data_IF_694238349612
#
_entry.id   IF_694238349612
#
_cell.length_a   1.000
_cell.length_b   1.000
_cell.length_c   1.000
_cell.angle_alpha   90.00
_cell.angle_beta   90.00
_cell.angle_gamma   90.00
#
_symmetry.space_group_name_H-M   'P 1'
#
loop_
_entity.id
_entity.type
_entity.pdbx_description
1 polymer ?
#
# COMPACT_ATOMS: atom_id res chain seq x y z
N UNK A 1 11.02 19.46 20.50
CA UNK A 1 10.81 18.72 20.27
C UNK A 1 12.16 17.44 19.96
N UNK A 2 12.03 16.53 20.78
CA UNK A 2 13.36 15.93 20.85
C UNK A 2 14.55 15.88 19.62
N UNK A 3 15.76 16.03 19.36
CA UNK A 3 16.84 15.77 18.13
C UNK A 3 16.59 14.40 18.09
N UNK A 4 16.40 13.45 18.75
CA UNK A 4 16.14 11.93 18.92
C UNK A 4 14.38 11.88 17.71
N UNK A 5 14.55 12.02 16.14
CA UNK A 5 13.71 11.95 15.38
C UNK A 5 12.33 11.38 15.68
N UNK A 6 10.81 11.69 15.63
CA UNK A 6 10.17 10.42 15.65
C UNK A 6 9.82 9.71 14.75
N UNK A 7 10.20 8.84 15.23
CA UNK A 7 10.09 7.39 13.87
C UNK A 7 8.93 7.48 13.37
N UNK A 8 8.15 7.47 14.43
CA UNK A 8 6.26 6.93 13.66
C UNK A 8 5.78 8.04 14.11
N UNK A 9 4.23 8.22 13.51
CA UNK A 9 3.26 8.62 13.72
C UNK A 9 1.65 7.95 13.16
N UNK A 10 0.81 8.00 14.21
CA UNK A 10 -0.34 7.66 13.69
C UNK A 10 -1.23 8.53 13.73
N UNK A 11 -2.71 8.93 12.93
CA UNK A 11 -3.56 9.41 12.88
C UNK A 11 -4.60 8.01 12.77
N UNK A 12 -4.99 7.34 13.30
CA UNK A 12 -6.26 6.66 13.27
C UNK A 12 -7.32 7.61 13.66
N UNK A 13 -8.43 7.36 12.75
CA UNK A 13 -9.90 8.36 12.83
C UNK A 13 -10.17 7.39 13.96
N UNK A 14 -11.07 8.31 15.24
CA UNK A 14 -12.05 8.17 16.69
C UNK A 14 -12.44 6.59 16.22
N UNK A 15 -12.52 6.23 14.86
CA UNK A 15 -13.24 4.56 14.42
C UNK A 15 -13.05 3.52 15.40
N UNK A 16 -11.71 3.84 15.53
CA UNK A 16 -11.56 2.63 16.47
C UNK A 16 -11.96 2.32 18.29
N UNK A 17 -11.83 2.81 18.76
CA UNK A 17 -13.05 3.16 20.42
C UNK A 17 -13.80 3.17 20.17
N UNK A 18 -15.12 2.87 19.15
CA UNK A 18 -16.24 2.67 19.37
C UNK A 18 -16.84 1.30 18.15
N UNK A 19 -17.60 0.62 18.29
CA UNK A 19 -18.10 -0.26 17.39
C UNK A 19 -18.73 0.42 16.52
N UNK A 20 -18.46 -0.24 15.57
CA UNK A 20 -19.02 -0.23 14.25
C UNK A 20 -20.36 0.59 14.03
N UNK A 21 -20.76 1.92 13.91
CA UNK A 21 -21.90 2.46 13.15
C UNK A 21 -22.08 2.73 12.33
N UNK A 22 -22.84 2.06 10.87
CA UNK A 22 -22.65 2.61 9.70
C UNK A 22 -23.02 4.06 9.25
N UNK A 23 -22.58 5.04 10.68
CA UNK A 23 -22.84 6.67 10.12
C UNK A 23 -21.97 6.77 9.10
N UNK A 24 -22.13 7.58 7.83
CA UNK A 24 -21.36 8.38 6.90
C UNK A 24 -20.15 8.93 7.93
N UNK A 25 -18.91 9.22 7.81
CA UNK A 25 -17.57 9.67 8.20
C UNK A 25 -17.49 11.09 8.02
N UNK A 26 -18.73 11.14 8.67
CA UNK A 26 -18.95 12.97 9.34
C UNK A 26 -18.09 12.42 10.78
N UNK A 27 -16.98 12.81 10.68
CA UNK A 27 -16.09 13.29 11.93
C UNK A 27 -16.99 14.39 12.76
N UNK A 28 -17.40 14.82 13.67
CA UNK A 28 -18.24 15.83 14.33
C UNK A 28 -17.19 16.88 14.35
N UNK A 29 -17.63 18.05 13.95
CA UNK A 29 -17.54 19.44 13.62
C UNK A 29 -16.19 19.82 14.37
N UNK A 30 -16.41 19.25 15.50
CA UNK A 30 -15.34 19.38 16.34
C UNK A 30 -13.94 18.94 16.22
N UNK A 31 -14.18 17.26 15.79
CA UNK A 31 -12.86 17.16 15.15
C UNK A 31 -11.99 17.19 14.54
N UNK A 32 -13.02 17.67 13.15
CA UNK A 32 -12.15 17.99 12.10
C UNK A 32 -11.35 19.38 12.06
N UNK A 33 -12.06 20.39 12.96
CA UNK A 33 -11.23 21.63 13.48
C UNK A 33 -10.25 21.05 14.43
N UNK A 34 -9.59 20.10 15.53
CA UNK A 34 -8.91 19.77 16.00
C UNK A 34 -7.85 19.16 15.16
N UNK A 35 -8.37 18.56 14.05
CA UNK A 35 -7.43 17.83 12.86
C UNK A 35 -6.75 18.55 12.00
N UNK A 36 -7.63 19.74 11.55
CA UNK A 36 -7.33 20.82 10.45
C UNK A 36 -6.17 21.42 11.58
N UNK A 37 -6.45 21.85 12.62
CA UNK A 37 -5.55 22.88 13.52
C UNK A 37 -4.21 21.68 13.66
N UNK A 38 -4.13 20.77 13.99
CA UNK A 38 -2.84 19.91 13.89
C UNK A 38 -1.94 19.31 12.44
N UNK A 39 -2.53 18.83 11.57
CA UNK A 39 -2.37 19.39 9.68
C UNK A 39 -1.31 20.43 9.75
N UNK A 40 -2.42 21.53 9.86
CA UNK A 40 -1.79 22.48 9.57
C UNK A 40 0.13 22.87 10.70
N UNK A 41 -0.04 22.30 11.85
CA UNK A 41 1.52 22.86 12.23
C UNK A 41 2.07 21.72 12.00
N UNK A 42 1.74 20.42 11.83
CA UNK A 42 2.73 19.81 11.10
C UNK A 42 3.22 20.19 10.33
N UNK A 43 2.21 20.37 8.84
CA UNK A 43 2.74 21.19 7.62
C UNK A 43 3.50 21.91 7.40
N UNK A 44 3.36 22.87 8.89
CA UNK A 44 4.57 23.66 9.16
C UNK A 44 5.60 23.53 9.56
N UNK A 45 5.77 22.42 10.19
CA UNK A 45 6.68 21.95 10.54
C UNK A 45 7.95 20.82 9.94
N UNK A 46 9.08 20.99 10.01
CA UNK A 46 10.05 20.41 9.20
C UNK A 46 9.91 18.82 9.83
N UNK A 47 9.12 18.45 10.25
CA UNK A 47 9.18 17.01 11.03
C UNK A 47 9.33 16.11 9.98
N UNK A 48 10.02 14.59 10.22
CA UNK A 48 10.22 13.25 9.64
C UNK A 48 9.77 12.26 10.05
N UNK A 49 9.01 11.67 9.35
CA UNK A 49 8.47 9.96 10.12
C UNK A 49 8.89 8.97 9.16
N UNK A 50 9.33 7.76 9.95
CA UNK A 50 9.92 6.86 9.12
C UNK A 50 8.78 5.80 8.57
N UNK A 51 7.54 6.02 9.39
CA UNK A 51 6.84 5.24 9.29
C UNK A 51 5.38 6.30 9.34
N UNK A 52 4.16 5.52 9.03
CA UNK A 52 3.28 6.42 8.84
C UNK A 52 2.13 6.01 9.13
N UNK A 53 1.20 6.20 9.56
CA UNK A 53 -0.08 5.11 9.68
C UNK A 53 -1.10 6.63 9.56
N UNK A 54 -2.11 6.85 8.61
CA UNK A 54 -2.87 7.86 8.38
C UNK A 54 -4.56 7.30 7.88
N UNK A 55 -5.29 7.86 8.46
CA UNK A 55 -6.55 8.23 7.53
C UNK A 55 -6.74 9.20 6.68
N UNK A 56 -7.84 9.81 6.40
CA UNK A 56 -8.03 11.10 5.64
C UNK A 56 -9.01 11.62 6.28
N UNK A 57 -8.68 12.96 6.94
CA UNK A 57 -9.12 13.69 7.42
C UNK A 57 -9.24 15.38 6.26
N UNK A 58 -9.28 15.32 4.74
CA UNK A 58 -9.56 16.31 4.30
C UNK A 58 -7.90 16.49 3.66
N UNK A 59 -8.16 17.80 2.43
CA UNK A 59 -6.92 18.50 1.62
C UNK A 59 -5.31 18.22 2.86
N UNK A 60 -5.84 18.91 3.78
CA UNK A 60 -4.22 19.21 4.70
C UNK A 60 -3.90 17.49 5.09
N UNK A 61 -4.58 16.94 5.25
CA UNK A 61 -3.59 15.38 5.38
C UNK A 61 -3.03 14.81 4.43
N UNK A 62 -3.81 14.78 3.11
CA UNK A 62 -3.14 14.48 2.00
C UNK A 62 -2.26 15.68 1.42
N UNK A 63 -1.56 17.12 1.81
CA UNK A 63 -0.72 17.51 1.86
C UNK A 63 0.56 16.82 2.75
N UNK A 64 0.00 16.63 3.87
CA UNK A 64 0.79 16.12 5.36
C UNK A 64 1.88 15.26 4.42
N UNK A 65 1.10 14.04 3.81
CA UNK A 65 1.06 12.44 3.45
C UNK A 65 1.96 12.68 2.46
N UNK A 66 1.78 13.80 1.39
CA UNK A 66 2.42 14.27 0.39
C UNK A 66 3.95 14.47 0.97
N UNK A 67 3.79 15.67 1.51
CA UNK A 67 5.44 16.49 2.00
C UNK A 67 5.98 15.06 2.80
N UNK A 68 5.49 14.09 3.27
CA UNK A 68 6.31 13.04 3.60
C UNK A 68 6.97 11.73 3.09
N UNK A 69 6.17 11.98 2.14
CA UNK A 69 6.31 11.03 0.60
C UNK A 69 7.88 11.95 0.46
N UNK A 70 7.94 13.06 0.17
CA UNK A 70 9.14 13.78 -0.70
C UNK A 70 10.40 13.69 -0.19
N UNK A 71 10.12 13.50 1.56
CA UNK A 71 11.47 13.20 2.70
C UNK A 71 11.80 11.66 3.20
N UNK A 72 10.96 11.06 2.02
CA UNK A 72 11.50 9.51 1.65
C UNK A 72 11.03 8.68 3.16
N UNK A 73 9.67 8.48 3.30
CA UNK A 73 9.61 7.91 4.77
C UNK A 73 10.11 5.99 3.70
N UNK A 74 9.78 5.67 4.93
CA UNK A 74 10.23 4.23 4.62
C UNK A 74 8.91 3.58 4.39
N UNK A 75 7.32 3.91 5.56
CA UNK A 75 6.49 2.86 5.47
C UNK A 75 5.46 3.43 5.58
N UNK A 76 4.49 3.65 4.64
CA UNK A 76 3.08 3.88 4.07
C UNK A 76 1.99 2.74 4.30
N UNK A 77 1.33 3.52 5.48
CA UNK A 77 -0.23 2.83 5.96
C UNK A 77 -1.11 3.40 5.81
N UNK A 78 -2.01 3.63 4.44
CA UNK A 78 -3.55 4.32 4.48
C UNK A 78 -4.85 3.56 5.20
N UNK A 79 -5.79 4.39 5.71
CA UNK A 79 -6.74 3.89 6.30
C UNK A 79 -8.11 4.12 5.72
N UNK A 80 -8.87 3.57 5.50
CA UNK A 80 -10.24 4.18 5.62
C UNK A 80 -10.42 4.59 4.13
N UNK A 81 -11.85 4.94 3.75
CA UNK A 81 -11.70 5.54 2.40
C UNK A 81 -11.01 7.15 2.26
N UNK A 82 -10.31 7.03 1.26
CA UNK A 82 -9.36 8.33 0.77
C UNK A 82 -9.75 8.84 -0.63
N UNK A 83 -9.70 9.82 -0.95
CA UNK A 83 -10.39 10.09 -2.40
C UNK A 83 -9.65 9.81 -3.98
N UNK A 84 -10.49 8.98 -4.66
CA UNK A 84 -9.56 8.21 -5.67
C UNK A 84 -8.65 7.12 -5.05
N UNK A 85 -8.97 6.71 -3.46
CA UNK A 85 -8.33 5.56 -3.47
C UNK A 85 -7.11 5.65 -2.88
N UNK A 86 -6.38 7.19 -2.73
CA UNK A 86 -4.93 7.53 -2.50
C UNK A 86 -4.13 7.28 -4.15
N UNK A 87 -4.35 7.16 -4.88
CA UNK A 87 -3.99 6.68 -5.83
C UNK A 87 -2.95 6.94 -6.36
N UNK A 88 -3.00 8.60 -6.14
CA UNK A 88 -1.60 9.84 -6.18
C UNK A 88 -0.50 9.99 -5.07
N UNK A 89 -1.29 9.41 -3.89
CA UNK A 89 0.02 9.64 -3.04
C UNK A 89 0.57 8.44 -3.34
N UNK A 90 0.16 6.78 -3.36
CA UNK A 90 0.73 5.40 -3.78
C UNK A 90 1.79 6.04 -5.18
N UNK A 91 1.27 6.12 -5.94
CA UNK A 91 2.50 6.46 -7.65
C UNK A 91 3.09 7.48 -6.81
N UNK A 92 2.99 8.69 -6.44
CA UNK A 92 4.16 9.46 -5.72
C UNK A 92 5.36 8.94 -4.92
N UNK A 93 4.80 7.95 -3.93
CA UNK A 93 5.08 6.97 -2.95
C UNK A 93 5.96 5.53 -3.59
N UNK A 94 5.38 5.27 -4.77
CA UNK A 94 6.39 4.80 -5.69
C UNK A 94 7.66 4.84 -6.46
N UNK A 95 6.70 6.26 -7.05
CA UNK A 95 8.01 6.74 -7.81
C UNK A 95 9.50 7.37 -6.77
N UNK A 96 8.92 7.77 -6.01
CA UNK A 96 9.91 8.35 -4.48
C UNK A 96 10.71 7.20 -3.74
N UNK A 97 10.40 6.41 -3.52
CA UNK A 97 10.65 5.38 -2.34
C UNK A 97 11.44 4.15 -2.89
N UNK A 98 12.48 3.87 -2.98
CA UNK A 98 13.34 2.52 -4.04
C UNK A 98 12.79 1.32 -2.98
N UNK A 99 13.05 1.17 -1.42
CA UNK A 99 12.32 0.25 -0.79
C UNK A 99 10.58 0.12 -0.45
N UNK A 100 9.53 0.46 -1.40
CA UNK A 100 8.00 0.75 -1.36
C UNK A 100 7.78 -0.16 -0.26
N UNK A 101 7.10 0.34 0.90
CA UNK A 101 6.54 -0.67 1.91
C UNK A 101 4.77 -0.18 2.14
N UNK A 102 3.70 -0.40 1.39
CA UNK A 102 2.36 -0.12 1.53
C UNK A 102 1.35 -1.03 2.20
N UNK A 103 0.53 -0.10 2.72
CA UNK A 103 -0.61 -0.95 3.19
C UNK A 103 -1.50 -0.39 3.37
N UNK A 104 -2.80 -0.83 2.09
CA UNK A 104 -3.88 0.18 2.10
C UNK A 104 -5.29 -0.98 2.80
N UNK A 105 -5.68 -0.39 3.92
CA UNK A 105 -7.09 -0.81 4.42
C UNK A 105 -8.09 -0.58 4.29
N UNK A 106 -9.16 -1.08 3.98
CA UNK A 106 -10.89 -0.73 3.08
C UNK A 106 -10.04 0.59 2.24
N UNK A 107 -9.57 0.75 1.33
CA UNK A 107 -9.86 1.18 0.13
C UNK A 107 -10.11 0.24 -1.04
N UNK A 108 -11.17 1.21 -2.24
CA UNK A 108 -11.17 0.27 -3.53
C UNK A 108 -10.24 1.23 -4.14
N UNK A 109 -9.62 0.68 -4.80
CA UNK A 109 -8.58 1.81 -6.16
C UNK A 109 -9.22 1.41 -7.32
N UNK A 110 -9.14 2.05 -8.31
CA UNK A 110 -8.98 2.14 -9.54
C UNK A 110 -7.67 1.58 -9.99
N UNK A 111 -7.23 0.31 -10.35
CA UNK A 111 -5.92 0.47 -10.55
C UNK A 111 -5.53 0.63 -12.09
N UNK A 112 -4.49 1.26 -12.51
CA UNK A 112 -4.61 1.65 -13.85
C UNK A 112 -3.30 0.79 -14.01
N UNK A 113 -3.70 0.70 -15.65
CA UNK A 113 -2.37 0.02 -16.01
C UNK A 113 -1.01 -0.05 -15.76
N UNK A 114 -0.86 1.71 -15.65
CA UNK A 114 0.47 2.55 -15.20
C UNK A 114 0.67 2.46 -13.46
N UNK A 115 0.01 2.01 -13.06
CA UNK A 115 -0.30 1.97 -11.45
C UNK A 115 0.33 -0.09 -11.52
N UNK A 116 -0.34 -0.48 -11.86
CA UNK A 116 0.19 -1.89 -11.93
C UNK A 116 1.73 -1.82 -12.45
N UNK A 117 1.69 -1.67 -13.46
CA UNK A 117 3.18 -1.55 -13.62
C UNK A 117 4.52 -1.04 -13.35
N UNK A 118 3.77 -0.15 -12.72
CA UNK A 118 4.95 0.40 -11.51
C UNK A 118 4.71 -0.49 -10.18
N UNK A 119 4.17 -1.46 -9.62
CA UNK A 119 4.02 -1.84 -8.47
C UNK A 119 5.03 -2.65 -9.16
N UNK A 120 4.50 -3.89 -10.26
CA UNK A 120 5.41 -4.93 -10.90
C UNK A 120 6.84 -4.57 -11.08
N UNK A 121 6.97 -3.45 -11.74
CA UNK A 121 8.16 -3.46 -11.57
C UNK A 121 9.57 -3.24 -10.48
N UNK A 122 8.72 -2.75 -9.40
CA UNK A 122 9.17 -2.86 -7.89
C UNK A 122 9.57 -3.92 -7.80
N UNK A 123 8.60 -4.62 -7.60
CA UNK A 123 8.79 -6.29 -7.36
C UNK A 123 9.71 -6.99 -8.22
N UNK A 124 10.15 -6.90 -9.00
CA UNK A 124 11.07 -7.66 -9.76
C UNK A 124 12.50 -7.20 -9.92
N UNK A 125 12.83 -5.52 -8.90
CA UNK A 125 13.89 -5.42 -8.59
C UNK A 125 13.67 -5.65 -6.72
N UNK A 126 12.99 -6.50 -6.02
CA UNK A 126 13.06 -6.97 -4.54
C UNK A 126 12.57 -5.59 -4.18
N UNK A 127 11.92 -4.98 -4.87
CA UNK A 127 11.68 -3.09 -3.81
C UNK A 127 10.35 -2.61 -3.39
N UNK A 128 9.66 -4.25 -3.60
CA UNK A 128 8.12 -3.66 -3.06
C UNK A 128 7.92 -4.50 -1.70
N UNK A 129 6.86 -4.37 -1.01
CA UNK A 129 6.20 -5.12 -0.27
C UNK A 129 4.92 -4.37 -0.11
N UNK A 130 4.07 -4.76 -0.95
CA UNK A 130 2.64 -5.08 -0.70
C UNK A 130 1.78 -5.62 0.21
N UNK A 131 1.26 -5.27 1.03
CA UNK A 131 0.60 -6.06 2.02
C UNK A 131 -0.78 -6.36 1.56
N UNK A 132 -1.43 -5.45 1.19
CA UNK A 132 -3.05 -5.47 0.69
C UNK A 132 -3.08 -4.29 -0.08
N UNK A 133 -3.73 -4.47 -1.27
CA UNK A 133 -4.34 -3.51 -2.11
C UNK A 133 -5.88 -3.85 -3.32
N UNK A 134 -7.05 -3.37 -2.78
CA UNK A 134 -8.02 -4.41 -3.14
C UNK A 134 -8.81 -3.15 -4.35
N UNK A 135 -9.60 -3.27 -5.40
CA UNK A 135 -10.04 -2.17 -6.18
C UNK A 135 -10.58 -3.23 -7.58
N UNK A 136 -10.29 -2.28 -8.46
CA UNK A 136 -10.77 -3.44 -9.65
C UNK A 136 -9.87 -2.57 -11.31
N UNK A 137 -9.71 -3.49 -11.92
CA UNK A 137 -8.72 -3.03 -12.79
C UNK A 137 -9.83 -2.17 -14.27
N UNK A 138 -8.78 -1.50 -14.26
CA UNK A 138 -9.57 0.13 -15.50
C UNK A 138 -8.70 -0.35 -16.73
N UNK A 139 -8.50 -1.36 -16.64
CA UNK A 139 -7.84 -2.54 -18.06
C UNK A 139 -7.99 -3.73 -18.47
N UNK A 140 -7.55 -4.35 -19.53
CA UNK A 140 -8.26 -5.80 -19.70
C UNK A 140 -7.15 -6.42 -19.07
N UNK A 141 -8.10 -7.72 -18.34
CA UNK A 141 -7.48 -8.71 -17.80
C UNK A 141 -6.29 -9.59 -18.47
N UNK A 142 -6.81 -9.35 -19.62
CA UNK A 142 -5.89 -10.15 -20.93
C UNK A 142 -3.97 -9.60 -20.56
N UNK A 143 -4.21 -8.43 -20.50
CA UNK A 143 -2.35 -8.01 -20.53
C UNK A 143 -2.08 -8.85 -19.35
N UNK A 144 -2.10 -9.20 -18.06
CA UNK A 144 -2.02 -9.50 -16.69
C UNK A 144 -1.76 -11.09 -17.11
N UNK A 145 -2.14 -11.86 -17.80
CA UNK A 145 -1.84 -13.10 -18.41
C UNK A 145 -0.43 -12.65 -19.63
N UNK A 146 -0.73 -12.06 -20.67
CA UNK A 146 0.75 -11.52 -21.23
C UNK A 146 2.12 -11.21 -20.52
N UNK A 147 2.22 -10.92 -19.19
CA UNK A 147 3.08 -10.34 -18.77
C UNK A 147 4.05 -11.19 -17.64
N UNK A 148 5.13 -11.05 -18.26
CA UNK A 148 6.88 -12.39 -18.02
C UNK A 148 5.93 -13.42 -17.32
N UNK A 149 5.20 -14.24 -18.19
CA UNK A 149 4.82 -15.84 -18.69
C UNK A 149 5.82 -16.27 -18.04
N UNK A 150 7.10 -16.34 -17.95
CA UNK A 150 8.02 -17.12 -17.34
C UNK A 150 8.35 -17.31 -16.43
N UNK A 151 7.80 -16.09 -15.36
CA UNK A 151 7.66 -16.07 -14.10
C UNK A 151 6.58 -16.17 -13.50
N UNK A 152 5.30 -16.96 -14.24
CA UNK A 152 4.11 -17.48 -13.64
C UNK A 152 4.19 -18.93 -13.38
N UNK A 153 3.55 -18.61 -11.83
CA UNK A 153 3.94 -19.86 -10.92
C UNK A 153 2.45 -20.16 -10.61
N UNK A 154 2.05 -21.54 -10.44
CA UNK A 154 0.96 -21.68 -9.59
C UNK A 154 1.31 -22.86 -8.47
N UNK A 155 1.29 -22.36 -7.21
CA UNK A 155 1.08 -22.66 -5.86
C UNK A 155 0.38 -23.32 -5.65
N UNK A 156 0.78 -24.95 -4.49
CA UNK A 156 -0.35 -25.87 -4.26
C UNK A 156 -1.33 -25.11 -3.33
N UNK A 157 -0.93 -24.26 -2.32
CA UNK A 157 -1.81 -23.35 -1.54
C UNK A 157 -2.79 -22.35 -2.41
N UNK A 158 -2.85 -22.04 -3.50
CA UNK A 158 -3.57 -21.37 -4.44
C UNK A 158 -4.87 -22.24 -5.70
N UNK A 159 -4.28 -23.38 -5.25
CA UNK A 159 -5.06 -24.54 -5.78
C UNK A 159 -6.75 -24.18 -6.00
N UNK A 160 -7.59 -24.01 -6.72
CA UNK A 160 -8.80 -23.65 -6.71
C UNK A 160 -9.42 -22.21 -6.80
N UNK A 161 -8.23 -21.28 -6.49
CA UNK A 161 -8.18 -19.63 -6.50
C UNK A 161 -8.44 -18.97 -8.05
N UNK A 162 -9.24 -18.37 -8.19
CA UNK A 162 -8.84 -17.78 -9.62
C UNK A 162 -7.57 -16.71 -9.14
N UNK A 163 -6.26 -16.92 -9.45
CA UNK A 163 -5.49 -16.15 -9.16
C UNK A 163 -4.15 -16.37 -10.02
N UNK A 164 -3.55 -15.54 -10.43
CA UNK A 164 -2.05 -15.10 -11.09
C UNK A 164 -1.21 -14.98 -10.00
N UNK A 165 -0.17 -15.75 -10.25
CA UNK A 165 1.18 -15.62 -9.25
C UNK A 165 2.77 -15.69 -10.27
N UNK A 166 3.27 -14.44 -9.60
CA UNK A 166 4.63 -14.34 -10.06
C UNK A 166 5.41 -14.50 -9.05
N UNK A 167 6.56 -15.19 -9.63
CA UNK A 167 8.11 -15.46 -8.36
C UNK A 167 8.88 -14.33 -8.78
N UNK A 168 9.30 -13.74 -7.89
CA UNK A 168 10.43 -13.34 -8.07
C UNK A 168 11.75 -13.69 -8.84
N UNK A 169 12.36 -13.03 -9.23
CA UNK A 169 14.15 -13.63 -10.11
C UNK A 169 15.18 -13.47 -9.33
N UNK A 170 15.07 -12.57 -8.25
CA UNK A 170 16.06 -12.50 -6.99
C UNK A 170 16.06 -13.61 -6.08
N UNK A 171 14.31 -13.25 -4.91
CA UNK A 171 14.25 -14.07 -4.12
C UNK A 171 13.05 -14.88 -4.46
N UNK A 172 13.34 -16.36 -4.37
CA UNK A 172 12.34 -17.59 -4.73
C UNK A 172 11.51 -17.95 -3.68
N UNK A 173 11.39 -16.85 -2.63
CA UNK A 173 10.85 -17.18 -1.99
C UNK A 173 9.64 -15.78 -1.88
N UNK A 174 9.55 -15.28 -2.42
CA UNK A 174 9.24 -13.67 -2.62
C UNK A 174 8.05 -13.56 -3.89
N UNK A 175 7.16 -13.45 -4.08
CA UNK A 175 5.88 -13.27 -4.90
C UNK A 175 4.85 -12.28 -4.88
N UNK A 176 4.49 -11.85 -5.92
CA UNK A 176 3.54 -11.23 -6.33
C UNK A 176 2.66 -11.66 -6.74
N UNK A 177 1.17 -11.59 -6.02
CA UNK A 177 -0.64 -12.29 -6.43
C UNK A 177 -1.49 -11.09 -7.07
N UNK A 178 -1.90 -11.65 -7.79
CA UNK A 178 -3.10 -10.95 -8.18
C UNK A 178 -4.18 -12.39 -8.57
N UNK A 179 -5.36 -12.07 -7.37
CA UNK A 179 -6.57 -12.54 -6.88
C UNK A 179 -7.51 -11.86 -7.81
N UNK A 180 -8.82 -12.51 -8.42
CA UNK A 180 -9.59 -12.13 -8.48
C UNK A 180 -10.72 -12.49 -7.78
N UNK A 181 -11.72 -11.49 -7.71
CA UNK A 181 -13.45 -11.80 -6.77
C UNK A 181 -14.15 -11.13 -7.78
N UNK A 182 -14.64 -11.59 -8.63
CA UNK A 182 -15.77 -10.96 -9.32
C UNK A 182 -15.20 -9.82 -10.36
N UNK A 183 -15.68 -8.78 -10.08
CA UNK A 183 -15.28 -7.78 -11.15
C UNK A 183 -14.02 -7.06 -10.42
N UNK A 184 -13.71 -7.43 -9.49
CA UNK A 184 -12.44 -6.94 -8.12
C UNK A 184 -11.43 -7.56 -7.98
N UNK A 185 -10.64 -7.14 -7.61
CA UNK A 185 -9.41 -8.02 -7.83
C UNK A 185 -8.53 -7.69 -6.17
N UNK A 186 -7.77 -8.33 -5.51
CA UNK A 186 -6.91 -8.31 -4.80
C UNK A 186 -5.34 -8.43 -4.79
N UNK A 187 -4.92 -7.24 -4.97
CA UNK A 187 -3.35 -7.41 -5.66
C UNK A 187 -2.19 -7.19 -4.17
N UNK A 188 -1.11 -7.97 -3.94
CA UNK A 188 -0.19 -8.19 -2.93
C UNK A 188 1.24 -8.97 -3.11
N UNK A 189 2.13 -8.58 -2.15
CA UNK A 189 3.49 -9.39 -2.21
C UNK A 189 3.20 -10.50 -0.80
N UNK A 190 3.62 -11.15 -1.09
CA UNK A 190 3.94 -12.73 -0.17
C UNK A 190 5.39 -13.58 -0.49
N UNK A 191 5.98 -13.07 0.66
CA UNK A 191 7.08 -13.88 1.15
C UNK A 191 6.59 -15.06 1.79
N UNK A 192 7.11 -16.74 1.22
CA UNK A 192 7.22 -17.91 2.06
C UNK A 192 8.01 -18.50 3.10
N UNK A 193 8.96 -17.36 3.52
CA UNK A 193 9.41 -17.79 4.12
C UNK A 193 10.52 -19.19 3.81
N UNK A 194 10.17 -19.83 2.94
CA UNK A 194 10.30 -21.29 2.46
C UNK A 194 10.84 -21.20 1.14
N UNK A 195 11.98 -21.48 0.18
CA UNK A 195 11.95 -21.61 -1.22
C UNK A 195 11.34 -22.61 -2.08
N UNK A 196 10.51 -22.70 -2.96
CA UNK A 196 9.68 -23.10 -3.71
C UNK A 196 10.78 -24.18 -4.58
N UNK A 197 12.38 -23.69 -4.29
CA UNK A 197 13.22 -24.60 -5.30
C UNK A 197 13.77 -25.51 -4.21
N UNK A 198 13.45 -25.92 -2.91
CA UNK A 198 13.88 -26.89 -2.03
C UNK A 198 15.31 -26.59 -1.63
N UNK A 199 16.16 -25.44 -2.50
CA UNK A 199 17.68 -25.54 -1.61
C UNK A 199 17.27 -24.23 -0.54
N UNK A 200 18.35 -25.12 0.52
CA UNK A 200 18.67 -24.19 1.59
C UNK A 200 19.58 -22.72 1.02
N UNK A 201 18.97 -21.70 0.68
CA UNK A 201 19.55 -20.63 1.14
C UNK A 201 19.77 -19.53 2.12
N UNK A 202 20.40 -20.09 3.09
CA UNK A 202 21.01 -19.55 4.25
C UNK A 202 21.56 -18.38 3.69
N UNK A 203 20.56 -17.17 4.80
CA UNK A 203 21.41 -15.79 4.82
C UNK A 203 22.68 -15.76 5.15
N UNK A 204 23.44 -15.52 4.03
CA UNK A 204 24.96 -15.44 4.46
C UNK A 204 25.16 -13.60 4.83
#
# INVERSE_FOLDING_TARGET
MRKDGCNQIFFHGYTRFFPIVEEPWNQGEECAKIAEVVFEALNASNCTFKRMVMGYYGALSEEFVAQQIERNIEKLELIGPWPNGAIHLITMYLNRCDNASITLTSHKVSVTQNLFDLLFAKFLECKLYLKYMQGSLDFDPDYLHSLRPDLQVKLAKDEGKNMLTWKSLIDCRDFFQVKFLGDEVEIFTHNMGLCICGKDHSMG
#
